data_IF_173355819182
#
_entry.id   IF_173355819182
#
_cell.length_a   1.000
_cell.length_b   1.000
_cell.length_c   1.000
_cell.angle_alpha   90.00
_cell.angle_beta   90.00
_cell.angle_gamma   90.00
#
_symmetry.space_group_name_H-M   'P 1'
#
loop_
_entity.id
_entity.type
_entity.pdbx_description
1 polymer ?
#
# COMPACT_ATOMS: atom_id res chain seq x y z
N UNK A 1 -29.13 -4.37 34.64
CA UNK A 1 -28.29 -3.83 33.54
C UNK A 1 -26.68 -2.61 34.10
N UNK A 2 -27.66 -1.15 33.79
CA UNK A 2 -26.80 -0.15 34.36
C UNK A 2 -26.05 -0.46 35.51
N UNK A 3 -26.60 -1.25 37.14
CA UNK A 3 -25.61 -1.13 37.33
C UNK A 3 -24.93 -2.28 37.73
N UNK A 4 -25.01 -2.94 37.09
CA UNK A 4 -23.41 -4.32 37.16
C UNK A 4 -22.60 -3.70 36.07
N UNK A 5 -22.71 -2.91 34.86
CA UNK A 5 -22.07 -1.81 33.37
C UNK A 5 -20.78 -1.33 34.52
N UNK A 6 -21.84 -0.32 35.41
CA UNK A 6 -20.75 0.54 36.27
C UNK A 6 -20.00 0.28 36.97
N UNK A 7 -20.45 -0.92 37.88
CA UNK A 7 -20.01 -2.08 38.36
C UNK A 7 -18.53 -2.18 38.42
N UNK A 8 -18.31 -2.81 36.93
CA UNK A 8 -17.66 -3.66 35.77
C UNK A 8 -16.30 -2.24 35.34
N UNK A 9 -17.08 -1.09 35.20
CA UNK A 9 -16.03 -0.15 34.82
C UNK A 9 -15.44 0.11 36.07
N UNK A 10 -15.81 0.22 37.44
CA UNK A 10 -15.37 0.92 38.69
C UNK A 10 -14.05 -0.15 38.77
N UNK A 11 -14.34 -1.26 38.88
CA UNK A 11 -13.19 -2.70 38.76
C UNK A 11 -12.39 -1.82 37.83
N UNK A 12 -12.64 -2.15 36.45
CA UNK A 12 -11.69 -1.73 35.56
C UNK A 12 -10.70 -0.51 35.83
N UNK A 13 -11.41 0.85 36.37
CA UNK A 13 -10.84 1.77 36.97
C UNK A 13 -9.68 1.61 38.21
N UNK A 14 -10.45 1.01 38.91
CA UNK A 14 -9.62 0.46 40.15
C UNK A 14 -8.44 -0.44 39.72
N UNK A 15 -8.43 -1.34 38.72
CA UNK A 15 -7.13 -2.57 38.49
C UNK A 15 -6.23 -1.79 37.60
N UNK A 16 -6.68 -0.88 36.66
CA UNK A 16 -5.89 0.39 35.73
C UNK A 16 -5.02 0.87 36.74
N UNK A 17 -5.60 1.58 37.66
CA UNK A 17 -4.81 3.01 38.37
C UNK A 17 -4.32 2.13 39.04
N UNK A 18 -4.28 1.17 39.99
CA UNK A 18 -3.44 0.66 41.33
C UNK A 18 -2.71 0.24 40.52
N UNK A 19 -2.79 -0.85 39.68
CA UNK A 19 -1.69 -1.68 39.20
C UNK A 19 -1.04 -0.68 37.31
N UNK A 20 -0.77 0.90 37.81
CA UNK A 20 -0.44 1.46 36.33
C UNK A 20 1.32 1.10 35.94
N UNK A 21 1.75 0.54 36.41
CA UNK A 21 3.49 -0.10 36.44
C UNK A 21 3.40 -1.15 35.59
N UNK A 22 2.34 -2.12 36.04
CA UNK A 22 2.23 -3.52 35.05
C UNK A 22 1.65 -3.42 33.85
N UNK A 23 0.54 -2.33 33.78
CA UNK A 23 0.05 -2.04 32.89
C UNK A 23 1.02 -1.52 31.44
N UNK A 24 2.04 -0.67 32.18
CA UNK A 24 2.80 -0.04 31.11
C UNK A 24 3.79 -0.91 30.57
N UNK A 25 4.15 -1.68 31.50
CA UNK A 25 5.41 -2.99 31.63
C UNK A 25 4.68 -3.79 30.42
N UNK A 26 3.18 -4.08 30.57
CA UNK A 26 2.68 -4.83 29.73
C UNK A 26 2.21 -4.41 27.85
N UNK A 27 1.78 -3.05 27.99
CA UNK A 27 2.00 -2.53 27.13
C UNK A 27 3.59 -2.37 26.03
N UNK A 28 4.35 -2.16 26.80
CA UNK A 28 5.74 -2.24 26.38
C UNK A 28 6.17 -3.70 25.46
N UNK A 29 5.99 -4.51 26.87
CA UNK A 29 5.71 -5.95 26.41
C UNK A 29 5.27 -6.50 25.14
N UNK A 30 3.85 -5.84 24.74
CA UNK A 30 3.06 -6.36 23.78
C UNK A 30 3.65 -5.23 22.66
N UNK A 31 3.96 -4.44 22.85
CA UNK A 31 4.34 -3.43 22.12
C UNK A 31 5.92 -3.88 20.83
N UNK A 32 6.59 -4.02 21.83
CA UNK A 32 8.28 -4.75 21.23
C UNK A 32 8.00 -6.30 21.06
N UNK A 33 7.23 -6.99 21.44
CA UNK A 33 6.89 -8.25 20.36
C UNK A 33 6.55 -8.28 19.65
N UNK A 34 5.02 -6.95 19.05
CA UNK A 34 4.60 -7.03 17.96
C UNK A 34 5.57 -6.19 16.72
N UNK A 35 6.48 -5.00 17.27
CA UNK A 35 7.82 -4.66 16.17
C UNK A 35 8.28 -5.78 15.91
N UNK A 36 8.87 -7.03 16.60
CA UNK A 36 9.74 -8.06 16.15
C UNK A 36 8.77 -9.07 15.14
N UNK A 37 7.49 -8.62 14.50
CA UNK A 37 6.96 -9.30 14.05
C UNK A 37 6.80 -8.49 12.77
N UNK A 38 7.10 -7.32 12.73
CA UNK A 38 7.06 -6.49 11.43
C UNK A 38 8.65 -6.93 10.54
N UNK A 39 9.60 -8.10 10.88
CA UNK A 39 10.13 -8.78 9.95
C UNK A 39 9.68 -9.97 9.20
N UNK A 40 8.74 -10.32 9.43
CA UNK A 40 7.63 -11.40 9.12
C UNK A 40 6.88 -10.49 7.63
N UNK A 41 6.78 -9.52 8.10
CA UNK A 41 5.49 -8.40 6.72
C UNK A 41 6.45 -8.54 5.28
N UNK A 42 5.88 -9.52 4.42
CA UNK A 42 5.77 -9.30 2.45
C UNK A 42 5.45 -8.57 2.28
N UNK A 43 5.69 -7.66 0.66
CA UNK A 43 5.17 -7.33 0.48
C UNK A 43 4.32 -7.87 -1.12
N UNK A 44 3.18 -7.93 -1.56
CA UNK A 44 2.83 -8.78 -2.51
C UNK A 44 3.03 -8.13 -3.66
N UNK A 45 3.87 -9.04 -4.62
CA UNK A 45 3.91 -8.92 -6.09
C UNK A 45 3.30 -9.50 -6.98
N UNK A 46 2.09 -9.90 -6.15
CA UNK A 46 0.95 -10.78 -7.13
C UNK A 46 -0.34 -10.03 -6.71
N UNK A 47 -1.21 -9.69 -7.85
CA UNK A 47 -2.59 -9.50 -7.79
C UNK A 47 -2.89 -10.18 -8.14
N UNK A 48 -3.14 -11.78 -8.55
CA UNK A 48 -3.98 -12.42 -9.04
C UNK A 48 -4.68 -13.42 -7.98
N UNK A 49 -3.70 -13.15 -6.54
CA UNK A 49 -4.81 -13.91 -5.36
C UNK A 49 -5.76 -12.99 -4.60
N UNK A 50 -7.24 -12.72 -5.14
CA UNK A 50 -8.00 -11.71 -5.11
C UNK A 50 -8.70 -13.11 -4.15
N UNK A 51 -9.06 -14.02 -4.70
CA UNK A 51 -10.04 -15.08 -4.51
C UNK A 51 -9.39 -16.20 -3.21
N UNK A 52 -9.74 -16.48 -2.41
CA UNK A 52 -9.07 -17.83 -1.98
C UNK A 52 -8.42 -18.85 -2.38
N UNK A 53 -7.41 -19.76 -2.10
CA UNK A 53 -7.20 -20.68 -2.83
C UNK A 53 -8.04 -21.66 -3.29
N UNK A 54 -9.00 -22.41 -2.19
CA UNK A 54 -9.81 -23.24 -2.15
C UNK A 54 -10.96 -22.89 -3.14
N UNK A 55 -11.32 -21.65 -3.29
CA UNK A 55 -12.22 -21.22 -4.33
C UNK A 55 -12.07 -21.93 -5.57
N UNK A 56 -13.17 -22.33 -6.06
CA UNK A 56 -13.55 -23.45 -7.96
C UNK A 56 -12.57 -22.57 -8.70
N UNK A 57 -12.97 -21.11 -8.91
CA UNK A 57 -12.02 -20.57 -9.98
C UNK A 57 -11.05 -20.57 -9.58
N UNK A 58 -10.48 -20.43 -8.68
CA UNK A 58 -8.55 -20.39 -7.99
C UNK A 58 -8.17 -22.01 -8.51
N UNK A 59 -8.95 -22.97 -7.90
CA UNK A 59 -8.24 -24.06 -8.57
C UNK A 59 -8.31 -24.03 -9.99
N UNK A 60 -9.39 -23.95 -10.92
CA UNK A 60 -9.00 -23.72 -12.80
C UNK A 60 -7.89 -22.87 -12.50
N UNK A 61 -7.47 -21.94 -12.57
CA UNK A 61 -6.72 -21.02 -12.49
C UNK A 61 -5.57 -21.78 -12.09
N UNK A 62 -5.03 -22.04 -11.47
CA UNK A 62 -3.81 -22.98 -10.61
C UNK A 62 -3.66 -24.07 -11.45
N UNK A 63 -4.89 -25.04 -12.30
CA UNK A 63 -4.59 -25.54 -13.22
C UNK A 63 -4.18 -25.27 -14.44
N UNK A 64 -4.67 -24.16 -15.01
CA UNK A 64 -4.25 -23.61 -16.07
C UNK A 64 -3.18 -22.97 -15.72
N UNK A 65 -2.50 -22.10 -14.57
CA UNK A 65 -1.05 -22.18 -14.40
C UNK A 65 -0.21 -23.28 -14.90
N UNK A 66 -0.24 -24.34 -13.78
CA UNK A 66 0.31 -25.66 -14.23
C UNK A 66 0.38 -26.29 -15.25
N UNK A 67 -0.29 -26.11 -16.97
CA UNK A 67 -0.11 -26.42 -17.79
C UNK A 67 0.43 -25.40 -18.59
N UNK A 68 -0.04 -24.29 -18.20
CA UNK A 68 0.56 -23.03 -19.68
C UNK A 68 1.81 -22.29 -19.35
N UNK A 69 2.01 -22.27 -17.49
CA UNK A 69 2.61 -21.39 -16.73
C UNK A 69 2.30 -20.25 -16.42
N UNK A 70 2.97 -19.63 -15.75
CA UNK A 70 2.52 -17.78 -15.10
C UNK A 70 2.43 -16.86 -16.40
N UNK A 71 1.03 -16.51 -16.44
CA UNK A 71 0.93 -15.38 -16.99
C UNK A 71 1.67 -14.10 -17.30
N UNK A 72 1.34 -12.59 -17.68
CA UNK A 72 1.86 -11.47 -17.56
C UNK A 72 3.96 -11.33 -17.46
N UNK A 73 4.53 -12.66 -17.75
CA UNK A 73 5.96 -12.50 -17.67
C UNK A 73 6.51 -11.93 -19.06
N UNK A 74 5.36 -11.33 -19.92
CA UNK A 74 5.76 -10.40 -21.28
C UNK A 74 6.23 -8.92 -21.03
N UNK A 75 7.07 -8.33 -21.11
CA UNK A 75 7.20 -6.88 -21.01
C UNK A 75 7.19 -6.50 -22.18
N UNK A 76 6.97 -5.57 -22.89
CA UNK A 76 6.71 -4.79 -24.20
C UNK A 76 7.04 -3.17 -24.23
N UNK A 77 8.05 -3.22 -25.07
CA UNK A 77 8.47 -1.67 -25.36
C UNK A 77 8.19 -1.50 -26.67
N UNK A 78 8.06 -0.13 -27.17
CA UNK A 78 7.54 0.36 -28.25
C UNK A 78 8.12 1.75 -27.93
N UNK A 79 8.09 2.11 -29.22
CA UNK A 79 8.57 3.61 -30.18
C UNK A 79 7.85 3.91 -31.40
N UNK A 80 7.20 5.05 -31.53
CA UNK A 80 6.57 5.68 -32.61
C UNK A 80 7.32 5.45 -33.71
N UNK A 81 6.84 4.72 -34.94
CA UNK A 81 7.42 4.19 -36.12
C UNK A 81 8.40 5.61 -36.81
N UNK A 82 8.34 6.79 -36.53
CA UNK A 82 9.27 8.60 -36.68
C UNK A 82 10.40 8.17 -35.98
N UNK A 83 10.66 7.42 -34.79
CA UNK A 83 11.45 7.32 -33.90
C UNK A 83 13.25 6.35 -33.83
N UNK A 84 12.11 5.41 -35.42
CA UNK A 84 13.31 4.59 -36.08
C UNK A 84 13.49 4.40 -37.85
N UNK A 85 13.57 5.63 -38.04
CA UNK A 85 13.37 6.42 -39.47
C UNK A 85 14.81 6.13 -40.28
N UNK A 86 15.95 6.26 -39.38
CA UNK A 86 17.19 6.46 -39.53
C UNK A 86 18.18 4.98 -39.15
N UNK A 87 19.00 4.46 -40.13
CA UNK A 87 19.61 3.45 -39.61
C UNK A 87 20.30 3.58 -38.38
N UNK A 88 20.64 4.50 -38.00
CA UNK A 88 21.53 4.70 -36.57
C UNK A 88 20.46 4.47 -35.31
N UNK A 89 19.20 4.81 -35.60
CA UNK A 89 17.93 4.36 -35.19
C UNK A 89 17.70 2.91 -34.94
N UNK A 90 17.83 2.61 -35.72
CA UNK A 90 16.85 1.02 -35.86
C UNK A 90 18.08 0.29 -35.94
N UNK A 91 20.02 0.73 -35.39
CA UNK A 91 20.71 -0.32 -35.11
C UNK A 91 20.28 -0.16 -33.36
N UNK A 92 20.32 1.29 -33.18
CA UNK A 92 20.20 1.18 -31.32
C UNK A 92 18.92 0.31 -30.92
N UNK A 93 17.69 0.86 -31.45
CA UNK A 93 16.90 -0.52 -31.07
C UNK A 93 17.50 -1.74 -31.08
N UNK A 94 18.12 -2.42 -32.09
CA UNK A 94 18.70 -3.66 -32.13
C UNK A 94 19.84 -3.90 -31.21
N UNK A 95 20.39 -3.02 -30.87
CA UNK A 95 21.36 -2.75 -29.99
C UNK A 95 20.65 -3.55 -28.42
N UNK A 96 19.70 -2.26 -28.18
CA UNK A 96 18.76 -2.46 -26.82
C UNK A 96 17.82 -3.82 -26.67
N UNK A 97 17.89 -4.48 -27.77
CA UNK A 97 17.52 -5.96 -28.12
C UNK A 97 18.27 -6.97 -27.29
N UNK A 98 19.26 -6.61 -28.24
CA UNK A 98 20.88 -7.24 -27.68
C UNK A 98 21.31 -7.48 -26.21
N UNK A 99 21.28 -5.91 -25.54
CA UNK A 99 21.43 -6.25 -24.41
C UNK A 99 20.80 -6.37 -23.46
N UNK A 100 19.24 -6.52 -24.11
CA UNK A 100 18.62 -6.98 -22.79
C UNK A 100 18.51 -8.89 -22.70
N UNK A 101 18.80 -9.44 -24.15
CA UNK A 101 19.30 -10.80 -23.89
C UNK A 101 20.41 -11.09 -23.16
N UNK A 102 21.00 -10.19 -22.49
CA UNK A 102 22.38 -10.66 -21.80
C UNK A 102 22.02 -10.56 -20.58
N UNK A 103 20.64 -10.24 -19.99
CA UNK A 103 20.49 -10.24 -18.23
C UNK A 103 20.07 -11.61 -18.07
N UNK A 104 20.41 -11.98 -16.71
CA UNK A 104 19.89 -13.74 -16.83
C UNK A 104 18.51 -13.82 -16.39
N UNK A 105 17.76 -12.79 -16.12
CA UNK A 105 16.42 -12.41 -15.81
C UNK A 105 15.53 -12.89 -17.14
N UNK A 106 15.91 -12.61 -18.27
CA UNK A 106 15.41 -12.44 -19.40
C UNK A 106 15.31 -13.81 -20.27
N UNK A 107 14.01 -14.35 -20.06
CA UNK A 107 14.19 -15.92 -21.14
C UNK A 107 14.41 -15.54 -22.51
N UNK A 108 14.06 -14.56 -23.08
CA UNK A 108 13.75 -13.98 -24.59
C UNK A 108 13.24 -12.57 -24.86
N UNK A 109 14.13 -12.15 -26.44
CA UNK A 109 13.63 -10.94 -26.37
C UNK A 109 13.12 -11.47 -28.17
N UNK A 110 11.77 -10.99 -28.35
CA UNK A 110 11.44 -10.68 -30.06
C UNK A 110 11.09 -9.55 -30.33
N UNK A 111 11.80 -9.27 -31.20
CA UNK A 111 12.12 -7.57 -32.02
C UNK A 111 12.79 -7.52 -33.14
N UNK A 112 12.77 -7.18 -34.35
CA UNK A 112 13.11 -6.94 -35.75
C UNK A 112 14.59 -8.25 -35.40
N UNK A 113 15.25 -7.71 -34.98
CA UNK A 113 16.56 -8.58 -35.47
C UNK A 113 16.89 -9.56 -34.69
N UNK A 114 15.32 -10.59 -34.10
CA UNK A 114 15.14 -11.67 -33.43
C UNK A 114 14.27 -12.61 -35.04
N UNK A 115 13.87 -11.90 -35.94
CA UNK A 115 12.72 -12.42 -36.71
C UNK A 115 13.61 -13.33 -37.65
N UNK A 116 12.88 -14.44 -38.13
CA UNK A 116 13.79 -15.68 -38.73
C UNK A 116 12.72 -15.58 -39.99
N UNK A 117 13.30 -15.61 -41.37
CA UNK A 117 12.61 -16.27 -42.47
C UNK A 117 13.30 -17.73 -42.72
N UNK A 118 12.05 -18.65 -43.09
CA UNK A 118 11.86 -19.60 -43.29
C UNK A 118 12.29 -19.67 -45.34
N UNK A 119 13.35 -19.83 -45.74
CA UNK A 119 14.18 -19.81 -46.75
C UNK A 119 13.91 -20.93 -47.28
N UNK A 120 13.49 -21.70 -48.39
CA UNK A 120 13.69 -23.21 -49.03
C UNK A 120 15.10 -23.29 -49.59
N UNK A 121 15.76 -23.94 -49.12
CA UNK A 121 17.41 -24.38 -49.48
C UNK A 121 16.97 -25.66 -50.89
N UNK A 122 17.36 -25.10 -52.09
CA UNK A 122 16.25 -25.84 -53.47
C UNK A 122 17.75 -27.08 -53.38
N UNK A 123 19.35 -26.54 -53.21
CA UNK A 123 19.98 -28.02 -53.25
C UNK A 123 19.89 -28.88 -51.94
N UNK A 124 18.89 -28.75 -50.84
CA UNK A 124 19.26 -29.51 -50.01
C UNK A 124 17.95 -30.04 -49.88
N UNK A 125 16.75 -29.75 -50.47
CA UNK A 125 15.43 -30.32 -50.67
C UNK A 125 14.96 -29.96 -49.32
N UNK A 126 15.07 -28.97 -48.41
CA UNK A 126 14.51 -28.77 -47.14
C UNK A 126 14.39 -27.30 -47.03
N UNK A 127 13.89 -26.56 -45.69
CA UNK A 127 13.86 -25.12 -45.08
C UNK A 127 14.88 -25.33 -44.43
N UNK A 128 15.63 -24.14 -44.39
CA UNK A 128 16.41 -23.73 -43.97
C UNK A 128 15.56 -22.10 -42.91
N UNK A 129 16.03 -21.66 -41.72
CA UNK A 129 15.65 -20.62 -40.95
C UNK A 129 17.32 -19.73 -41.44
N UNK A 130 16.80 -18.37 -41.68
CA UNK A 130 17.74 -17.16 -42.07
C UNK A 130 17.27 -15.84 -41.22
N UNK A 131 18.07 -15.14 -40.63
CA UNK A 131 17.74 -14.04 -39.95
C UNK A 131 17.36 -13.11 -41.13
N UNK A 132 16.17 -12.51 -40.93
CA UNK A 132 15.48 -11.45 -41.47
C UNK A 132 16.06 -10.22 -42.19
N UNK A 133 16.62 -9.46 -40.67
CA UNK A 133 17.75 -8.45 -41.18
C UNK A 133 18.90 -8.75 -40.22
N UNK A 134 20.01 -7.82 -41.66
CA UNK A 134 21.48 -8.28 -41.44
C UNK A 134 21.47 -7.61 -40.03
N UNK A 135 22.64 -7.84 -39.33
CA UNK A 135 23.29 -7.76 -37.71
C UNK A 135 23.65 -5.51 -38.11
N UNK A 136 23.46 -5.22 -38.99
CA UNK A 136 23.70 -4.03 -38.81
C UNK A 136 23.08 -3.38 -40.25
N UNK A 137 22.42 -1.92 -40.27
CA UNK A 137 21.69 -1.20 -41.30
C UNK A 137 22.52 -0.45 -41.78
N UNK A 138 22.91 -0.37 -42.96
CA UNK A 138 24.09 1.04 -43.58
C UNK A 138 23.71 2.15 -44.20
N UNK A 139 22.65 1.80 -44.79
CA UNK A 139 21.82 2.66 -45.54
C UNK A 139 20.30 3.20 -45.49
N UNK A 140 19.84 4.63 -45.88
CA UNK A 140 18.21 4.49 -45.86
C UNK A 140 17.60 3.92 -46.76
N UNK A 141 18.36 3.53 -48.34
CA UNK A 141 17.81 2.33 -49.29
C UNK A 141 17.68 0.80 -48.55
N UNK A 142 18.25 0.87 -47.84
CA UNK A 142 18.60 -0.51 -47.66
C UNK A 142 17.34 -0.80 -46.09
N UNK A 143 17.22 0.55 -45.25
CA UNK A 143 16.47 0.53 -44.45
C UNK A 143 14.84 0.44 -45.00
N UNK A 144 14.51 1.29 -45.56
CA UNK A 144 12.90 1.55 -46.57
C UNK A 144 12.82 0.04 -47.08
N UNK A 145 13.61 -1.07 -48.13
CA UNK A 145 13.11 -2.01 -48.41
C UNK A 145 12.94 -3.27 -47.37
N UNK A 146 13.99 -3.47 -46.26
CA UNK A 146 13.69 -3.96 -45.08
C UNK A 146 12.62 -3.88 -44.53
N UNK A 147 11.94 -2.33 -44.10
CA UNK A 147 10.59 -2.15 -43.49
C UNK A 147 9.57 -2.36 -44.53
N UNK A 148 9.33 -2.00 -45.77
CA UNK A 148 8.66 -2.34 -46.92
C UNK A 148 8.41 -4.29 -46.70
N UNK A 149 9.41 -4.75 -47.11
CA UNK A 149 9.16 -6.18 -46.91
C UNK A 149 8.71 -6.41 -45.56
N UNK A 150 8.97 -6.08 -44.26
CA UNK A 150 8.44 -6.60 -42.93
C UNK A 150 7.52 -6.22 -43.35
N UNK A 151 6.47 -5.42 -43.78
CA UNK A 151 5.25 -4.89 -43.18
C UNK A 151 4.07 -5.93 -44.63
N UNK A 152 4.62 -6.13 -45.37
CA UNK A 152 3.92 -6.83 -46.91
C UNK A 152 4.65 -7.92 -46.59
N UNK A 153 5.49 -8.88 -46.04
CA UNK A 153 5.88 -10.39 -46.67
C UNK A 153 5.50 -11.19 -45.24
N UNK A 154 5.24 -10.02 -44.09
CA UNK A 154 5.53 -11.25 -42.50
C UNK A 154 4.24 -10.49 -41.46
N UNK A 155 2.97 -10.90 -42.33
CA UNK A 155 1.99 -10.28 -41.68
C UNK A 155 1.50 -11.07 -40.87
N UNK A 156 2.15 -12.24 -39.89
CA UNK A 156 1.79 -12.59 -38.61
C UNK A 156 2.25 -12.19 -37.69
N UNK A 157 3.56 -10.96 -37.97
CA UNK A 157 4.32 -10.10 -37.00
C UNK A 157 3.40 -8.69 -36.75
N UNK A 158 1.82 -8.60 -37.59
CA UNK A 158 0.97 -7.77 -37.20
C UNK A 158 0.65 -7.58 -35.88
N UNK A 159 0.25 -6.98 -34.88
CA UNK A 159 -0.01 -6.89 -33.94
C UNK A 159 0.78 -7.11 -32.99
N UNK A 160 2.00 -8.07 -33.37
CA UNK A 160 3.08 -8.19 -32.31
C UNK A 160 3.93 -7.11 -32.16
N UNK A 161 4.50 -6.77 -33.53
CA UNK A 161 5.78 -6.12 -33.57
C UNK A 161 5.65 -4.86 -33.94
N UNK A 162 4.45 -4.99 -34.95
CA UNK A 162 4.03 -3.35 -35.19
C UNK A 162 2.63 -3.40 -35.45
N UNK A 163 1.59 -2.12 -35.54
CA UNK A 163 0.77 -1.74 -35.89
C UNK A 163 0.17 -1.89 -36.54
N UNK A 164 -1.47 -2.02 -37.10
CA UNK A 164 -1.87 -2.17 -38.56
C UNK A 164 -1.64 -0.45 -39.48
N UNK A 165 -1.46 0.17 -38.43
CA UNK A 165 -1.43 1.50 -39.21
C UNK A 165 0.29 1.86 -39.47
N UNK A 166 0.98 1.00 -39.12
CA UNK A 166 2.59 1.35 -38.80
C UNK A 166 3.10 2.40 -38.64
N UNK A 167 2.67 2.74 -37.61
CA UNK A 167 3.10 4.18 -36.80
C UNK A 167 3.64 3.69 -35.63
N UNK A 168 3.53 2.40 -35.18
CA UNK A 168 4.36 1.77 -33.87
C UNK A 168 5.00 0.49 -33.93
N UNK A 169 6.08 0.64 -33.40
CA UNK A 169 7.26 -0.45 -33.13
C UNK A 169 7.11 -1.17 -32.34
N UNK A 170 7.31 -1.84 -32.06
CA UNK A 170 7.70 -2.99 -30.33
C UNK A 170 8.25 -4.43 -30.49
N UNK A 171 8.94 -4.09 -29.07
CA UNK A 171 10.01 -5.46 -28.94
C UNK A 171 9.02 -5.77 -27.58
N UNK A 172 9.22 -6.89 -27.65
CA UNK A 172 8.55 -8.28 -26.79
C UNK A 172 9.51 -8.70 -25.56
N UNK A 173 9.48 -8.51 -24.41
CA UNK A 173 10.58 -8.92 -23.56
C UNK A 173 9.84 -9.96 -22.49
N UNK A 174 10.65 -11.61 -22.87
CA UNK A 174 9.97 -12.15 -22.01
C UNK A 174 10.76 -12.40 -20.75
N UNK A 175 10.25 -12.29 -19.73
CA UNK A 175 11.14 -12.57 -18.42
C UNK A 175 10.74 -13.50 -17.61
N UNK A 176 11.91 -14.64 -17.13
CA UNK A 176 12.08 -15.76 -16.63
C UNK A 176 10.78 -16.20 -15.61
N UNK A 177 9.87 -16.92 -16.00
CA UNK A 177 8.68 -17.31 -14.89
C UNK A 177 8.90 -17.60 -13.74
N UNK A 178 9.85 -18.15 -12.82
CA UNK A 178 10.69 -18.13 -11.41
C UNK A 178 10.45 -16.60 -10.69
N UNK A 179 10.93 -15.49 -11.73
CA UNK A 179 11.30 -14.34 -10.88
C UNK A 179 9.99 -13.42 -11.01
N UNK A 180 8.89 -13.58 -11.67
CA UNK A 180 7.82 -12.97 -11.80
C UNK A 180 6.90 -12.47 -10.55
N UNK A 181 7.08 -13.14 -9.26
CA UNK A 181 6.43 -13.02 -8.24
C UNK A 181 7.72 -12.55 -7.10
N UNK A 182 8.63 -12.24 -7.67
CA UNK A 182 9.75 -11.70 -6.75
C UNK A 182 10.54 -10.54 -6.86
N UNK A 183 11.15 -10.25 -5.58
CA UNK A 183 12.09 -9.37 -5.41
C UNK A 183 13.16 -8.71 -6.24
N UNK A 184 13.15 -10.28 -6.94
CA UNK A 184 14.20 -10.10 -8.51
C UNK A 184 13.97 -9.16 -9.43
N UNK A 185 12.73 -9.58 -9.79
CA UNK A 185 11.63 -9.06 -11.00
C UNK A 185 11.53 -7.24 -10.72
N UNK A 186 11.51 -6.64 -9.35
CA UNK A 186 11.39 -5.56 -8.95
C UNK A 186 12.53 -4.84 -9.18
N UNK A 187 13.69 -5.45 -8.78
CA UNK A 187 15.44 -4.85 -9.15
C UNK A 187 15.57 -4.92 -10.14
N UNK A 188 15.56 -5.85 -10.85
CA UNK A 188 15.97 -5.84 -12.48
C UNK A 188 15.05 -4.91 -13.00
N UNK A 189 13.79 -4.26 -13.08
CA UNK A 189 13.00 -3.54 -13.40
C UNK A 189 12.95 -2.17 -13.18
N UNK A 190 13.51 -2.16 -11.80
CA UNK A 190 14.00 -0.83 -11.76
C UNK A 190 15.18 0.07 -11.66
N UNK A 191 16.36 -1.27 -11.53
CA UNK A 191 17.89 -0.67 -11.39
C UNK A 191 18.50 -1.29 -13.01
N UNK A 192 17.87 -1.89 -13.65
CA UNK A 192 18.62 -2.51 -14.98
C UNK A 192 17.77 -2.05 -15.88
N UNK A 193 16.45 -2.77 -15.82
CA UNK A 193 15.80 -2.27 -17.50
C UNK A 193 15.54 -0.55 -17.43
N UNK A 194 15.30 -0.16 -16.15
CA UNK A 194 14.84 1.76 -16.74
C UNK A 194 15.97 2.10 -17.09
N UNK A 195 17.16 2.58 -16.51
CA UNK A 195 18.00 2.69 -16.61
C UNK A 195 19.09 2.54 -18.22
N UNK A 196 18.43 1.32 -18.35
CA UNK A 196 18.78 0.89 -19.86
C UNK A 196 17.81 1.66 -20.57
N UNK A 197 16.86 1.73 -20.80
CA UNK A 197 15.43 2.22 -21.53
C UNK A 197 16.23 4.21 -21.29
N UNK A 198 16.03 4.31 -20.43
CA UNK A 198 16.96 5.72 -20.74
C UNK A 198 17.94 6.07 -21.01
N UNK A 199 18.82 5.21 -21.03
CA UNK A 199 19.99 5.22 -21.76
C UNK A 199 19.53 5.40 -23.58
N UNK A 200 18.63 4.29 -23.84
CA UNK A 200 18.17 4.10 -25.24
C UNK A 200 17.62 5.11 -26.35
N UNK A 201 17.05 5.87 -25.14
CA UNK A 201 16.07 6.89 -25.32
C UNK A 201 16.59 8.25 -25.70
N UNK A 202 17.76 8.42 -24.57
CA UNK A 202 18.82 9.89 -25.10
C UNK A 202 19.50 9.67 -26.54
N UNK A 203 20.25 8.07 -26.78
CA UNK A 203 20.55 8.08 -27.90
C UNK A 203 20.17 8.16 -29.54
N UNK A 204 18.62 7.34 -29.13
CA UNK A 204 17.68 7.31 -30.30
C UNK A 204 16.92 8.94 -30.57
N UNK A 205 17.08 9.42 -29.44
CA UNK A 205 16.23 11.08 -29.31
C UNK A 205 15.03 10.63 -29.04
N UNK A 206 14.48 9.91 -28.86
CA UNK A 206 13.27 9.51 -29.26
C UNK A 206 12.91 8.82 -28.08
N UNK A 207 11.39 8.83 -27.61
CA UNK A 207 10.62 8.65 -26.45
C UNK A 207 10.16 6.72 -26.29
N UNK A 208 10.46 5.90 -25.23
CA UNK A 208 10.29 4.61 -25.51
C UNK A 208 9.34 4.60 -24.30
N UNK A 209 7.94 3.71 -24.86
CA UNK A 209 7.52 3.46 -24.09
C UNK A 209 7.28 2.17 -23.85
N UNK A 210 7.25 2.02 -22.28
CA UNK A 210 7.27 0.70 -21.59
C UNK A 210 6.15 0.14 -20.84
N UNK A 211 5.70 -0.85 -21.25
CA UNK A 211 4.33 -1.57 -21.07
C UNK A 211 4.56 -3.18 -20.46
N UNK A 212 3.47 -3.48 -19.54
CA UNK A 212 3.17 -5.17 -19.45
C UNK A 212 2.96 -5.13 -17.85
N UNK A 213 2.99 -6.64 -17.78
CA UNK A 213 2.43 -6.70 -16.34
C UNK A 213 3.67 -6.79 -15.38
N UNK A 214 4.43 -7.36 -15.40
CA UNK A 214 5.77 -7.06 -14.80
C UNK A 214 6.12 -5.90 -14.54
N UNK A 215 6.24 -4.75 -15.38
CA UNK A 215 6.25 -3.73 -15.23
C UNK A 215 5.81 -2.13 -14.44
N UNK A 216 4.09 -2.72 -15.14
CA UNK A 216 3.13 -2.61 -14.34
C UNK A 216 2.67 -2.55 -12.62
N UNK A 217 3.15 -3.57 -12.70
CA UNK A 217 3.08 -4.27 -10.88
C UNK A 217 4.49 -3.47 -10.05
N UNK A 218 5.53 -3.41 -10.89
CA UNK A 218 6.76 -3.38 -10.57
C UNK A 218 6.40 -1.57 -10.21
N UNK A 219 6.22 -0.85 -10.90
CA UNK A 219 5.99 0.82 -10.80
C UNK A 219 4.56 0.81 -9.62
N UNK A 220 3.77 0.35 -9.23
CA UNK A 220 2.59 0.35 -8.69
C UNK A 220 2.86 -0.07 -7.48
N UNK A 221 3.76 -1.35 -7.10
CA UNK A 221 4.14 -1.48 -6.00
C UNK A 221 5.30 -0.12 -5.37
N UNK A 222 6.09 0.11 -5.75
CA UNK A 222 7.21 1.62 -6.10
C UNK A 222 6.38 2.74 -5.24
N UNK A 223 5.35 3.06 -6.33
CA UNK A 223 4.32 4.47 -5.42
C UNK A 223 4.13 3.88 -4.38
N UNK A 224 3.25 2.61 -4.52
CA UNK A 224 2.44 2.39 -3.30
C UNK A 224 3.76 2.39 -1.92
N UNK A 225 4.62 1.89 -2.06
CA UNK A 225 5.30 2.04 -0.92
C UNK A 225 5.63 3.17 -0.43
N UNK A 226 6.67 3.79 -1.70
CA UNK A 226 6.58 5.12 -1.24
C UNK A 226 5.94 6.66 -0.81
N UNK A 227 4.86 6.13 -1.22
CA UNK A 227 3.42 6.57 -0.80
C UNK A 227 2.85 6.61 0.47
N UNK A 228 3.04 5.52 1.43
CA UNK A 228 2.75 5.07 2.66
C UNK A 228 3.58 6.05 3.65
N UNK A 229 4.63 5.97 3.57
CA UNK A 229 5.34 7.31 4.31
C UNK A 229 4.98 8.24 4.63
N UNK A 230 4.25 8.64 3.11
CA UNK A 230 3.95 10.31 3.48
C UNK A 230 2.62 10.12 4.04
N UNK A 231 1.51 9.60 3.67
CA UNK A 231 0.11 8.79 4.01
C UNK A 231 0.30 8.96 5.47
N UNK A 232 1.16 8.35 6.31
CA UNK A 232 1.58 8.21 7.49
C UNK A 232 1.71 9.52 8.28
N UNK A 233 2.76 10.41 7.73
CA UNK A 233 3.49 11.70 8.05
C UNK A 233 2.28 12.57 7.94
N UNK A 234 1.64 12.75 7.14
CA UNK A 234 0.42 13.51 6.70
C UNK A 234 -0.85 13.37 7.69
N UNK A 235 -1.19 12.30 7.96
CA UNK A 235 -2.11 11.62 8.69
C UNK A 235 -1.86 12.25 10.25
N UNK A 236 -0.72 11.70 10.65
CA UNK A 236 -0.18 12.27 12.11
C UNK A 236 0.29 13.84 12.18
N UNK A 237 0.68 14.51 11.36
CA UNK A 237 0.47 15.87 10.73
C UNK A 237 -0.95 16.59 11.05
N UNK A 238 -1.72 16.50 10.54
CA UNK A 238 -2.99 16.74 10.57
C UNK A 238 -3.59 16.51 11.76
N UNK A 239 -3.86 15.16 12.42
CA UNK A 239 -3.93 14.53 13.95
C UNK A 239 -3.29 15.96 14.62
N UNK A 240 -2.07 15.83 14.46
CA UNK A 240 -1.05 16.71 15.77
C UNK A 240 -1.92 18.22 15.32
N UNK A 241 -2.25 18.70 14.36
CA UNK A 241 -3.09 20.32 14.31
C UNK A 241 -4.40 20.06 15.09
N UNK A 242 -5.51 19.18 14.38
CA UNK A 242 -6.70 19.14 14.89
C UNK A 242 -6.33 19.07 17.07
N UNK A 243 -5.62 18.39 17.28
CA UNK A 243 -5.38 18.12 18.66
C UNK A 243 -4.72 19.54 18.95
N UNK A 244 -3.67 20.28 18.39
CA UNK A 244 -3.50 21.18 19.02
C UNK A 244 -4.79 22.06 19.16
N UNK A 245 -5.15 22.47 17.90
CA UNK A 245 -5.94 23.53 17.77
C UNK A 245 -7.66 23.10 19.14
N UNK A 246 -7.91 21.95 19.38
CA UNK A 246 -8.95 21.45 20.26
C UNK A 246 -8.32 21.89 21.58
N UNK A 247 -6.90 21.00 22.12
CA UNK A 247 -6.73 21.41 23.24
C UNK A 247 -6.00 22.07 24.22
N UNK A 248 -5.41 23.23 22.72
CA UNK A 248 -4.50 24.51 23.04
C UNK A 248 -3.45 23.82 24.03
N UNK A 249 -3.14 22.35 24.22
CA UNK A 249 -1.94 22.17 24.90
C UNK A 249 -1.12 20.75 24.74
N UNK A 250 0.26 21.40 24.27
CA UNK A 250 1.01 20.54 23.64
C UNK A 250 1.35 19.24 24.84
N UNK A 251 1.05 19.26 25.87
CA UNK A 251 1.30 17.91 26.52
C UNK A 251 -0.24 16.75 26.17
N UNK A 252 -1.13 17.36 26.14
CA UNK A 252 -2.28 16.69 25.55
C UNK A 252 -2.43 16.17 24.20
N UNK A 253 -1.52 17.00 23.20
CA UNK A 253 -1.39 16.63 21.85
C UNK A 253 0.11 15.32 22.12
N UNK A 254 0.60 15.37 22.96
CA UNK A 254 1.63 14.50 22.85
C UNK A 254 0.97 12.94 23.60
N UNK A 255 0.31 13.07 24.62
CA UNK A 255 0.27 11.85 24.79
C UNK A 255 -0.75 11.11 23.81
N UNK A 256 -2.03 12.04 23.33
CA UNK A 256 -3.16 11.58 22.52
C UNK A 256 -2.14 10.70 21.09
N UNK A 257 -1.12 11.30 20.62
CA UNK A 257 -0.18 11.08 19.37
C UNK A 257 0.60 9.84 20.03
N UNK A 258 1.08 9.44 21.31
CA UNK A 258 1.60 8.08 21.90
C UNK A 258 0.86 7.29 21.48
N UNK A 259 -0.35 7.22 22.01
CA UNK A 259 -1.75 6.57 22.27
C UNK A 259 -1.54 5.94 20.85
N UNK A 260 -2.08 6.93 20.15
CA UNK A 260 -1.82 6.47 18.36
C UNK A 260 -0.78 5.68 17.92
N UNK A 261 0.62 6.68 18.17
CA UNK A 261 1.47 5.63 17.25
C UNK A 261 1.65 4.50 17.97
N UNK A 262 1.69 4.04 19.27
CA UNK A 262 1.08 2.28 19.51
C UNK A 262 0.37 1.44 18.93
N UNK A 263 -0.83 2.12 18.50
CA UNK A 263 -2.05 1.30 18.25
C UNK A 263 -1.49 1.84 16.61
N UNK A 264 -0.90 2.39 15.90
CA UNK A 264 -0.58 2.14 14.45
C UNK A 264 0.84 1.10 15.02
N UNK A 265 1.92 0.84 14.96
CA UNK A 265 2.66 -0.13 15.28
C UNK A 265 1.85 -1.72 15.63
N UNK A 266 1.09 -1.15 16.75
CA UNK A 266 0.61 -2.61 17.01
C UNK A 266 -0.72 -3.36 15.50
N UNK A 267 -0.72 -2.34 14.80
CA UNK A 267 -1.69 -2.93 13.30
C UNK A 267 -0.68 -3.04 12.92
N UNK A 268 0.50 -2.74 12.67
CA UNK A 268 1.56 -3.18 11.40
C UNK A 268 1.57 -4.97 11.95
N UNK A 269 2.12 -4.62 13.56
CA UNK A 269 2.53 -6.04 14.24
C UNK A 269 1.31 -7.40 14.11
N UNK A 270 0.13 -6.92 14.03
CA UNK A 270 -1.05 -7.75 13.80
C UNK A 270 -0.89 -8.45 11.92
N UNK A 271 -0.49 -6.95 10.78
CA UNK A 271 -0.01 -7.62 9.71
C UNK A 271 0.98 -8.50 9.61
N UNK A 272 2.50 -8.30 10.35
CA UNK A 272 3.29 -9.57 10.43
C UNK A 272 2.60 -10.91 11.22
N UNK A 273 2.10 -10.56 12.33
CA UNK A 273 1.63 -11.94 13.33
C UNK A 273 1.14 -13.03 12.20
N UNK A 274 -0.40 -12.05 11.88
CA UNK A 274 -0.74 -13.12 10.98
C UNK A 274 -0.06 -13.44 9.33
N UNK A 275 1.06 -12.61 9.18
CA UNK A 275 1.79 -13.28 7.76
C UNK A 275 1.10 -12.74 6.70
N UNK A 276 0.13 -11.88 6.65
CA UNK A 276 -0.46 -11.24 6.05
C UNK A 276 0.09 -9.95 5.18
N UNK A 277 0.57 -10.19 3.94
CA UNK A 277 1.23 -9.16 2.94
C UNK A 277 0.36 -7.69 2.77
N UNK A 278 1.49 -6.94 2.44
CA UNK A 278 1.19 -5.45 2.29
C UNK A 278 0.45 -5.65 0.99
N UNK A 279 -0.92 -4.96 0.80
CA UNK A 279 -1.44 -4.68 -0.27
C UNK A 279 -1.78 -3.22 -0.17
N UNK A 280 -2.38 -2.76 -1.25
CA UNK A 280 -3.03 -1.22 -1.40
C UNK A 280 -4.08 -1.08 -0.64
N UNK A 281 -5.03 -2.00 -0.05
CA UNK A 281 -5.94 -2.37 0.68
C UNK A 281 -5.54 -2.03 2.25
N UNK A 282 -4.69 -2.66 2.22
CA UNK A 282 -3.72 -2.88 3.73
C UNK A 282 -3.02 -1.90 4.45
N UNK A 283 -2.51 -1.36 3.27
CA UNK A 283 -1.52 0.40 3.91
C UNK A 283 -2.99 1.01 3.95
N UNK A 284 -3.61 1.52 3.91
CA UNK A 284 -4.68 2.39 4.08
C UNK A 284 -5.30 1.99 5.69
N UNK A 285 -4.73 0.64 6.47
CA UNK A 285 -4.45 0.80 7.74
C UNK A 285 -4.41 1.49 8.67
N UNK A 286 -3.04 2.31 8.59
CA UNK A 286 -2.24 2.93 9.45
C UNK A 286 -2.96 4.03 9.62
N UNK A 287 -3.29 5.28 8.36
CA UNK A 287 -3.82 6.30 8.15
C UNK A 287 -5.19 5.92 9.31
N UNK A 288 -5.79 4.86 8.69
CA UNK A 288 -7.22 4.91 8.98
C UNK A 288 -6.90 4.67 10.86
N UNK A 289 -6.47 3.73 11.26
CA UNK A 289 -6.26 4.40 12.68
C UNK A 289 -5.73 5.31 13.64
N UNK A 290 -5.24 6.08 12.32
CA UNK A 290 -4.62 7.55 12.97
C UNK A 290 -6.35 8.14 13.68
N UNK A 291 -6.88 8.45 12.24
CA UNK A 291 -8.31 8.83 12.43
C UNK A 291 -8.65 8.35 13.42
N UNK A 292 -9.17 7.27 13.66
CA UNK A 292 -10.46 6.42 14.48
C UNK A 292 -9.96 6.67 16.18
N UNK A 293 -8.52 6.68 16.10
CA UNK A 293 -7.58 7.14 17.71
C UNK A 293 -8.40 8.61 17.91
N UNK A 294 -8.31 9.68 17.45
CA UNK A 294 -8.65 10.99 17.84
C UNK A 294 -9.24 11.23 18.87
N UNK A 295 -10.65 10.69 18.09
CA UNK A 295 -12.19 10.81 19.15
C UNK A 295 -11.99 10.63 20.35
N UNK A 296 -11.26 9.19 20.23
CA UNK A 296 -11.41 8.18 21.61
C UNK A 296 -10.31 9.38 22.22
N UNK A 297 -8.93 9.61 21.97
CA UNK A 297 -8.68 10.50 22.74
C UNK A 297 -9.04 11.57 23.01
N UNK A 298 -9.82 12.51 21.93
CA UNK A 298 -10.51 13.75 22.67
C UNK A 298 -11.88 13.29 23.45
N UNK A 299 -12.44 12.38 23.38
CA UNK A 299 -13.41 11.99 24.43
C UNK A 299 -12.91 11.87 26.39
N UNK A 300 -11.53 11.06 26.06
CA UNK A 300 -11.42 10.86 27.37
C UNK A 300 -10.36 12.05 27.63
N UNK A 301 -9.69 12.54 27.23
CA UNK A 301 -8.72 14.35 27.34
C UNK A 301 -9.60 15.02 28.20
N UNK A 302 -10.58 15.38 27.21
CA UNK A 302 -12.17 16.33 27.04
C UNK A 302 -12.76 15.94 28.64
N UNK A 303 -13.05 14.59 29.49
CA UNK A 303 -13.82 14.63 30.45
C UNK A 303 -13.23 14.63 31.52
N UNK A 304 -11.19 14.62 31.38
CA UNK A 304 -10.50 14.09 32.35
C UNK A 304 -10.43 15.68 33.03
N UNK A 305 -10.34 16.49 31.87
CA UNK A 305 -10.87 18.30 32.24
C UNK A 305 -11.74 18.66 33.14
N UNK A 306 -13.17 18.09 32.76
CA UNK A 306 -14.29 18.45 33.44
C UNK A 306 -14.55 18.32 34.37
N UNK A 307 -13.46 16.35 34.80
CA UNK A 307 -13.80 16.34 36.04
C UNK A 307 -13.14 17.61 37.15
N UNK A 308 -11.64 17.43 36.71
CA UNK A 308 -10.48 18.00 37.58
C UNK A 308 -11.57 19.10 37.18
N UNK A 309 -12.14 20.24 36.57
CA UNK A 309 -12.44 21.22 37.10
C UNK A 309 -13.33 21.21 37.87
N UNK A 310 -14.49 20.31 38.25
CA UNK A 310 -15.26 20.28 38.94
C UNK A 310 -15.14 20.00 40.60
N UNK A 311 -14.29 19.18 40.67
CA UNK A 311 -13.62 18.40 41.55
C UNK A 311 -12.26 18.46 41.93
N UNK A 312 -11.57 19.02 41.65
CA UNK A 312 -10.06 19.46 41.69
C UNK A 312 -9.24 17.70 42.29
N UNK A 313 -9.89 16.85 42.43
CA UNK A 313 -9.28 15.76 43.13
C UNK A 313 -9.16 14.56 41.89
N UNK A 314 -7.91 14.44 41.25
CA UNK A 314 -7.20 13.85 40.14
C UNK A 314 -7.48 12.40 40.43
N UNK A 315 -7.47 11.83 41.21
CA UNK A 315 -7.81 9.90 41.45
C UNK A 315 -9.26 9.87 40.98
N UNK A 316 -10.35 10.72 41.76
CA UNK A 316 -11.50 10.65 41.73
C UNK A 316 -12.08 11.31 39.98
N UNK A 317 -11.32 11.97 39.82
CA UNK A 317 -11.47 12.62 37.99
C UNK A 317 -10.93 10.88 36.77
N UNK A 318 -9.83 10.71 37.48
CA UNK A 318 -9.00 9.64 36.24
C UNK A 318 -10.31 8.31 36.45
N UNK A 319 -10.60 8.25 37.99
CA UNK A 319 -11.88 6.83 37.78
C UNK A 319 -12.85 7.19 36.83
N UNK A 320 -13.36 8.33 37.08
CA UNK A 320 -14.78 9.04 36.31
C UNK A 320 -14.60 9.33 35.06
N UNK A 321 -13.67 9.32 34.21
CA UNK A 321 -13.39 9.27 33.02
C UNK A 321 -13.35 7.78 32.45
N UNK A 322 -12.72 7.26 33.06
CA UNK A 322 -12.74 5.15 32.80
C UNK A 322 -14.42 5.04 32.41
N UNK A 323 -15.45 4.98 34.00
CA UNK A 323 -16.26 4.60 33.89
C UNK A 323 -17.34 5.28 33.10
N UNK A 324 -17.17 6.61 32.82
CA UNK A 324 -18.08 7.68 32.09
C UNK A 324 -17.92 7.80 30.37
N UNK A 325 -16.64 7.43 30.14
CA UNK A 325 -16.08 7.57 28.42
C UNK A 325 -16.17 5.73 28.14
N UNK A 326 -15.88 5.16 28.83
CA UNK A 326 -15.42 3.40 28.66
C UNK A 326 -16.56 3.04 28.30
N UNK A 327 -17.86 2.93 28.55
CA UNK A 327 -19.09 2.22 28.34
C UNK A 327 -19.26 3.39 26.76
N UNK A 328 -19.40 4.09 26.60
CA UNK A 328 -20.03 5.02 25.37
C UNK A 328 -18.66 4.93 24.28
N UNK A 329 -17.49 5.06 24.22
CA UNK A 329 -16.52 4.97 23.76
C UNK A 329 -16.54 3.33 23.34
N UNK A 330 -16.23 2.31 24.46
CA UNK A 330 -16.45 0.50 23.90
C UNK A 330 -17.37 0.29 22.71
N UNK A 331 -18.77 1.33 22.97
CA UNK A 331 -20.14 1.09 22.12
C UNK A 331 -19.72 1.36 20.60
N UNK A 332 -19.07 2.72 20.11
CA UNK A 332 -18.31 3.15 19.31
C UNK A 332 -17.89 2.70 18.60
N UNK A 333 -16.66 2.51 19.03
CA UNK A 333 -15.31 1.59 18.71
C UNK A 333 -16.08 -0.40 17.83
N UNK A 334 -16.55 -0.83 18.90
CA UNK A 334 -17.34 -2.01 18.61
C UNK A 334 -18.02 -1.86 17.32
N UNK A 335 -18.88 -0.92 17.23
CA UNK A 335 -19.61 -0.64 15.70
C UNK A 335 -18.62 -0.58 14.66
N UNK A 336 -17.56 0.55 15.22
CA UNK A 336 -16.83 0.60 14.53
C UNK A 336 -15.76 -0.94 14.06
N UNK A 337 -15.39 -1.31 14.49
CA UNK A 337 -14.70 -2.58 14.40
C UNK A 337 -16.09 -4.08 13.92
N UNK A 338 -16.90 -3.85 14.28
CA UNK A 338 -18.22 -4.74 13.66
C UNK A 338 -18.22 -4.34 12.22
N UNK A 339 -18.39 -3.12 11.64
CA UNK A 339 -18.49 -2.60 10.23
C UNK A 339 -17.35 -3.60 9.51
N UNK A 340 -16.21 -3.31 9.97
CA UNK A 340 -15.21 -4.14 9.39
C UNK A 340 -14.94 -5.47 9.54
N UNK A 341 -15.64 -6.20 10.27
CA UNK A 341 -15.76 -7.56 10.45
C UNK A 341 -16.41 -7.92 9.67
N UNK A 342 -17.41 -6.95 9.02
CA UNK A 342 -18.10 -7.60 7.81
C UNK A 342 -17.46 -7.81 6.32
N UNK A 343 -16.20 -7.40 6.33
CA UNK A 343 -15.23 -8.06 5.29
C UNK A 343 -15.01 -9.52 5.26
N UNK A 344 -15.09 -10.17 6.44
CA UNK A 344 -14.59 -11.34 6.64
C UNK A 344 -15.39 -12.52 5.88
N UNK A 345 -16.81 -11.90 5.72
CA UNK A 345 -17.97 -12.34 5.33
C UNK A 345 -17.50 -12.53 4.18
N UNK A 346 -16.96 -11.99 3.46
CA UNK A 346 -16.72 -11.92 1.45
C UNK A 346 -15.81 -12.94 1.39
N UNK A 347 -15.59 -13.31 -0.10
CA UNK A 347 -15.26 -14.30 -0.69
C UNK A 347 -13.12 -13.58 -0.81
N UNK A 348 -13.24 -12.34 -1.00
CA UNK A 348 -12.08 -11.67 -1.30
C UNK A 348 -10.79 -11.80 0.04
N UNK A 349 -9.91 -12.57 -0.66
CA UNK A 349 -8.82 -12.77 0.55
C UNK A 349 -8.45 -11.51 1.36
N UNK A 350 -8.22 -10.53 -0.27
CA UNK A 350 -7.40 -9.28 0.75
C UNK A 350 -8.45 -8.22 1.50
N UNK A 351 -9.75 -8.51 1.55
CA UNK A 351 -10.90 -7.99 1.67
C UNK A 351 -10.76 -8.54 3.56
N UNK A 352 -11.20 -10.10 3.85
CA UNK A 352 -11.05 -10.58 4.58
C UNK A 352 -10.01 -9.91 5.59
N UNK A 353 -8.27 -10.13 5.22
CA UNK A 353 -7.26 -10.11 5.81
C UNK A 353 -7.51 -8.33 6.43
N UNK A 354 -7.65 -7.35 5.53
CA UNK A 354 -7.97 -5.65 6.00
C UNK A 354 -9.05 -5.78 6.75
N UNK A 355 -10.29 -6.45 6.50
CA UNK A 355 -11.53 -6.26 7.60
C UNK A 355 -11.11 -7.67 9.63
N UNK A 356 -10.28 -8.27 9.34
CA UNK A 356 -9.68 -8.68 10.56
C UNK A 356 -8.74 -7.86 11.03
N UNK A 357 -7.53 -7.28 10.31
CA UNK A 357 -6.58 -6.82 10.94
C UNK A 357 -7.28 -5.37 11.28
N UNK A 358 -8.00 -4.56 10.57
CA UNK A 358 -8.95 -3.66 11.00
C UNK A 358 -9.37 -3.35 12.18
N UNK A 359 -10.24 -4.58 12.42
CA UNK A 359 -11.18 -4.52 13.49
C UNK A 359 -10.40 -5.12 14.48
N UNK A 360 -9.34 -5.62 14.87
CA UNK A 360 -8.75 -5.94 16.05
C UNK A 360 -7.75 -4.53 15.84
N UNK A 361 -7.57 -3.91 15.27
CA UNK A 361 -6.45 -2.63 15.72
C UNK A 361 -7.43 -1.68 16.21
N UNK A 362 -8.76 -1.58 15.77
CA UNK A 362 -9.68 -0.54 16.25
C UNK A 362 -9.94 -0.92 17.37
N UNK A 363 -10.13 -2.37 17.89
CA UNK A 363 -10.20 -2.57 19.53
C UNK A 363 -9.41 -2.82 20.52
N UNK A 364 -8.51 -2.49 19.88
CA UNK A 364 -7.17 -2.78 20.58
C UNK A 364 -6.76 -1.15 20.93
N UNK A 365 -6.54 -0.09 19.96
CA UNK A 365 -6.44 1.43 20.39
C UNK A 365 -7.74 1.23 21.40
N UNK A 366 -8.60 1.17 20.94
CA UNK A 366 -9.91 1.69 22.11
C UNK A 366 -9.06 1.20 23.34
N UNK A 367 -8.48 0.24 23.84
CA UNK A 367 -7.93 -0.43 25.07
C UNK A 367 -6.89 0.16 25.36
N UNK A 368 -6.10 0.45 24.31
CA UNK A 368 -4.36 1.54 24.80
C UNK A 368 -5.24 3.08 24.76
N UNK A 369 -6.09 3.25 23.97
CA UNK A 369 -6.37 5.13 24.98
C UNK A 369 -7.07 4.84 26.31
N UNK A 370 -7.88 3.72 26.43
CA UNK A 370 -8.55 4.21 27.96
C UNK A 370 -7.44 3.61 29.00
N UNK A 371 -6.81 2.62 28.76
CA UNK A 371 -5.57 2.54 29.60
C UNK A 371 -4.53 3.42 29.95
N UNK A 372 -4.34 4.21 28.51
CA UNK A 372 -2.43 4.48 29.06
C UNK A 372 -2.88 6.05 28.69
N UNK A 373 -4.18 6.74 28.66
CA UNK A 373 -4.08 8.20 28.70
C UNK A 373 -4.37 8.28 30.13
N UNK A 374 -5.28 7.56 31.27
CA UNK A 374 -5.42 7.46 31.83
C UNK A 374 -4.21 7.08 33.19
N UNK A 375 -3.47 6.09 32.75
CA UNK A 375 -2.37 5.99 33.28
C UNK A 375 -0.99 7.50 33.27
N UNK A 376 -0.78 7.67 32.43
CA UNK A 376 -0.38 9.24 31.85
C UNK A 376 -0.51 10.29 33.04
N UNK A 377 -1.70 10.52 32.91
CA UNK A 377 -2.49 11.69 33.10
C UNK A 377 -2.39 11.21 34.83
N UNK A 378 -2.12 10.63 35.71
CA UNK A 378 -2.05 10.12 37.03
C UNK A 378 -0.43 10.48 37.12
N UNK A 379 0.76 9.88 36.49
CA UNK A 379 1.84 10.74 36.88
C UNK A 379 1.75 12.24 36.52
N UNK A 380 0.97 12.89 35.81
CA UNK A 380 1.23 14.55 35.34
C UNK A 380 0.98 15.03 36.41
N UNK A 381 1.56 16.75 36.73
CA UNK A 381 1.07 17.48 37.26
C UNK A 381 -0.53 18.04 36.79
N UNK A 382 -1.46 18.58 38.23
CA UNK A 382 -2.49 18.87 37.59
C UNK A 382 -2.83 20.07 36.55
N UNK A 383 -3.94 20.06 35.57
CA UNK A 383 -3.76 20.81 34.43
C UNK A 383 -3.85 22.09 34.93
N UNK A 384 -3.17 23.43 34.33
CA UNK A 384 -2.75 25.00 34.73
C UNK A 384 -4.57 25.53 34.69
N UNK A 385 -4.81 26.46 34.93
CA UNK A 385 -6.22 27.12 34.61
C UNK A 385 -6.41 27.58 32.97
N UNK A 386 -5.12 27.71 33.08
CA UNK A 386 -4.98 28.26 30.72
C UNK A 386 -5.59 27.37 30.31
N UNK A 387 -5.02 26.06 30.71
CA UNK A 387 -5.80 24.73 29.97
C UNK A 387 -7.28 24.45 29.55
N UNK A 388 -7.75 25.24 30.90
CA UNK A 388 -8.96 24.46 31.46
C UNK A 388 -10.37 25.88 30.55
N UNK A 389 -9.54 26.93 30.33
CA UNK A 389 -10.50 28.09 30.05
C UNK A 389 -11.04 27.99 28.69
N UNK A 390 -10.84 26.99 27.51
CA UNK A 390 -11.93 26.46 26.57
C UNK A 390 -12.73 25.78 26.58
N UNK A 391 -13.13 25.47 28.08
CA UNK A 391 -14.03 24.48 28.25
C UNK A 391 -15.21 25.35 28.19
N UNK A 392 -14.91 26.78 29.47
CA UNK A 392 -15.79 28.03 29.14
C UNK A 392 -16.24 29.04 28.26
N UNK A 393 -15.66 28.70 26.90
CA UNK A 393 -15.95 29.91 25.55
C UNK A 393 -17.63 28.91 25.10
N UNK A 394 -18.50 30.28 25.25
CA UNK A 394 -19.23 30.35 24.90
C UNK A 394 -19.48 30.44 23.05
N UNK A 395 -18.64 30.05 22.10
CA UNK A 395 -19.05 30.17 20.84
C UNK A 395 -19.63 29.01 20.31
N UNK A 396 -19.25 28.06 21.02
CA UNK A 396 -19.93 26.82 20.35
C UNK A 396 -21.86 26.81 21.09
N UNK A 397 -22.02 27.54 22.19
CA UNK A 397 -23.04 27.74 22.82
C UNK A 397 -23.95 28.65 22.02
N UNK A 398 -23.15 30.15 21.44
CA UNK A 398 -23.88 30.65 20.03
C UNK A 398 -24.00 30.10 19.17
N UNK A 399 -23.04 29.27 18.63
CA UNK A 399 -23.74 28.50 17.11
C UNK A 399 -24.69 27.35 17.63
N UNK A 400 -25.03 26.56 19.07
CA UNK A 400 -25.91 25.68 19.07
C UNK A 400 -27.26 26.32 19.51
N UNK A 401 -27.30 27.66 19.99
CA UNK A 401 -28.18 28.66 20.13
C UNK A 401 -28.66 29.45 18.59
N UNK A 402 -27.86 29.25 17.48
CA UNK A 402 -28.34 29.90 16.94
C UNK A 402 -28.96 28.24 15.87
N UNK A 403 -28.54 27.43 15.65
CA UNK A 403 -29.23 25.88 15.05
C UNK A 403 -30.56 25.93 16.29
N UNK A 404 -30.29 26.23 17.37
CA UNK A 404 -31.73 25.66 18.15
C UNK A 404 -32.96 26.88 17.62
N UNK A 405 -32.86 28.08 17.10
CA UNK A 405 -33.47 28.68 16.82
C UNK A 405 -33.73 28.64 15.25
N UNK A 406 -32.73 27.96 14.58
CA UNK A 406 -33.27 27.76 13.31
C UNK A 406 -33.99 26.79 13.10
N UNK A 407 -34.12 25.48 14.24
CA UNK A 407 -34.86 24.69 14.24
C UNK A 407 -36.33 24.73 15.17
N UNK A 408 -36.27 25.78 15.99
CA UNK A 408 -37.58 26.19 16.01
C UNK A 408 -38.20 27.13 15.42
#
# INVERSE_FOLDING_TARGET
MRELLNNFWIFVARLVLRNRYVFIGLFVGITIFLAFQWKSIRMTYSEANMLPEDHPISKEYNQFLKLFGEEGNLVVIGVESEGVRTPEQLNSWNALAKDLQQYPQVEGVLSFNTIKELVKDTLKERFITRDFFPKEVTSQQELDTLTHKLFEQTPVYEGLLYNKAHTTLRMAVSLRKDIINTAIRKDFILHDLKPLIEKYESQMQTPLYVSGMPYIRTLSTEVITGEIGLFIVGALLATCLVLLFFFRSFRAMFISMCSVLIGVMWAFGFLGLFHYEITILTAVIPPLVIVIGIPNCIFLINRYQQEIHKHRYKAMALQRVITKVGNVTLLTNLTTAAGFATFIITESKILKEFGIVSSISILCLYVISLCLIPIIYSFMPLPKERHLKHLSKQWLGGLLGAIEHIVK
#
